data_IF_461994553957
#
_entry.id   IF_461994553957
#
_cell.length_a   1.000
_cell.length_b   1.000
_cell.length_c   1.000
_cell.angle_alpha   90.00
_cell.angle_beta   90.00
_cell.angle_gamma   90.00
#
_symmetry.space_group_name_H-M   'P 1'
#
loop_
_entity.id
_entity.type
_entity.pdbx_description
1 polymer ?
#
# COMPACT_ATOMS: atom_id res chain seq x y z
N UNK A 1 32.00 -15.16 19.08
CA UNK A 1 30.31 -16.40 18.73
C UNK A 1 29.59 -15.62 19.01
N UNK A 2 28.36 -15.08 18.83
CA UNK A 2 27.28 -14.50 19.28
C UNK A 2 26.25 -15.90 19.17
N UNK A 3 25.54 -16.18 19.93
CA UNK A 3 24.61 -16.69 20.50
C UNK A 3 23.63 -16.47 19.55
N UNK A 4 22.84 -17.47 18.60
CA UNK A 4 21.50 -16.95 18.21
C UNK A 4 20.88 -17.41 19.44
N UNK A 5 20.28 -16.23 19.88
CA UNK A 5 18.91 -16.30 21.13
C UNK A 5 18.05 -16.91 19.87
N UNK A 6 17.55 -18.20 19.90
CA UNK A 6 16.17 -19.14 19.54
C UNK A 6 15.41 -18.42 20.50
N UNK A 7 14.31 -17.47 20.14
CA UNK A 7 13.46 -17.28 20.33
C UNK A 7 12.59 -18.40 20.52
N UNK A 8 12.02 -18.64 21.53
CA UNK A 8 11.14 -19.91 21.81
C UNK A 8 10.11 -19.05 21.22
N UNK A 9 9.04 -19.36 20.44
CA UNK A 9 7.79 -19.36 19.88
C UNK A 9 7.01 -19.23 20.89
N UNK A 10 6.09 -17.64 21.00
CA UNK A 10 4.72 -18.43 21.87
C UNK A 10 3.62 -19.13 21.83
N UNK A 11 2.65 -19.70 22.63
CA UNK A 11 1.50 -20.45 22.01
C UNK A 11 0.69 -19.40 21.58
N UNK A 12 0.72 -18.60 21.85
CA UNK A 12 -0.12 -17.33 20.48
C UNK A 12 -0.04 -17.10 19.53
N UNK A 13 1.56 -17.28 19.59
CA UNK A 13 2.07 -17.02 18.07
C UNK A 13 2.32 -18.44 17.10
N UNK A 14 2.00 -19.62 18.21
CA UNK A 14 2.23 -20.64 17.02
C UNK A 14 0.67 -20.85 16.81
N UNK A 15 -0.24 -20.66 17.76
CA UNK A 15 -1.81 -20.48 17.31
C UNK A 15 -2.31 -19.77 16.47
N UNK A 16 -1.41 -18.52 16.46
CA UNK A 16 -1.96 -17.55 15.06
C UNK A 16 -1.81 -18.01 13.74
N UNK A 17 -0.54 -18.79 13.70
CA UNK A 17 0.46 -19.82 12.45
C UNK A 17 -0.81 -20.76 12.36
N UNK A 18 -1.25 -21.25 12.96
CA UNK A 18 -1.80 -22.70 13.29
C UNK A 18 -3.48 -22.33 13.09
N UNK A 19 -4.29 -21.56 13.33
CA UNK A 19 -5.98 -21.50 13.32
C UNK A 19 -5.49 -20.84 11.41
N UNK A 20 -5.01 -19.94 10.78
CA UNK A 20 -4.75 -19.60 9.47
C UNK A 20 -5.30 -18.02 9.61
N UNK A 21 -5.12 -17.23 9.12
CA UNK A 21 -5.55 -16.05 8.32
C UNK A 21 -6.11 -16.45 7.32
N UNK A 22 -7.11 -15.69 6.68
CA UNK A 22 -8.02 -15.41 5.70
C UNK A 22 -7.01 -14.91 4.27
N UNK A 23 -7.48 -15.85 3.28
CA UNK A 23 -6.14 -15.45 2.48
C UNK A 23 -6.54 -14.29 1.54
N UNK A 24 -5.92 -13.12 1.14
CA UNK A 24 -5.73 -12.01 0.07
C UNK A 24 -5.68 -12.52 -0.90
N UNK A 25 -4.91 -13.53 -1.79
CA UNK A 25 -4.75 -13.48 -2.52
C UNK A 25 -5.92 -12.86 -3.96
N UNK A 26 -6.96 -13.14 -3.75
CA UNK A 26 -8.23 -13.08 -4.25
C UNK A 26 -8.68 -11.45 -4.22
N UNK A 27 -7.97 -10.86 -3.56
CA UNK A 27 -8.20 -9.38 -2.70
C UNK A 27 -8.80 -8.56 -4.05
N UNK A 28 -7.88 -8.51 -5.12
CA UNK A 28 -9.05 -7.72 -6.22
C UNK A 28 -8.34 -8.47 -7.53
N UNK A 29 -8.78 -9.28 -8.50
CA UNK A 29 -8.49 -9.90 -9.79
C UNK A 29 -8.11 -8.68 -10.52
N UNK A 30 -8.48 -7.76 -10.82
CA UNK A 30 -8.44 -6.74 -11.49
C UNK A 30 -6.87 -6.02 -11.28
N UNK A 31 -6.25 -6.11 -10.22
CA UNK A 31 -5.04 -5.38 -10.26
C UNK A 31 -3.91 -6.58 -10.38
N UNK A 32 -4.32 -7.97 -9.72
CA UNK A 32 -3.18 -8.62 -9.05
C UNK A 32 -3.78 -9.73 -10.34
N UNK A 33 -2.27 -10.08 -10.18
CA UNK A 33 -2.26 -11.54 -11.63
C UNK A 33 -3.00 -12.42 -10.66
N UNK A 34 -3.55 -13.60 -11.80
CA UNK A 34 -4.26 -14.61 -11.40
C UNK A 34 -3.29 -15.66 -10.91
N UNK A 35 -3.63 -15.87 -9.68
CA UNK A 35 -2.52 -17.14 -8.86
C UNK A 35 -1.14 -15.93 -7.96
N UNK A 36 -1.32 -14.07 -8.26
CA UNK A 36 -0.04 -13.26 -8.08
C UNK A 36 -1.03 -12.71 -7.17
N UNK A 37 -2.03 -12.59 -6.79
CA UNK A 37 -2.42 -11.96 -5.39
C UNK A 37 -1.67 -11.63 -4.09
N UNK A 38 -1.83 -10.72 -2.84
CA UNK A 38 -0.73 -10.93 -2.01
C UNK A 38 -0.96 -11.72 -0.98
N UNK A 39 -0.09 -13.09 -0.70
CA UNK A 39 -0.35 -13.81 0.05
C UNK A 39 0.38 -13.77 1.64
N UNK A 40 0.28 -14.47 2.86
CA UNK A 40 0.29 -14.43 4.13
C UNK A 40 1.99 -13.93 3.96
N UNK A 41 2.46 -12.89 4.35
CA UNK A 41 3.46 -12.42 5.01
C UNK A 41 4.43 -11.46 3.62
N UNK A 42 3.21 -11.19 2.63
CA UNK A 42 3.54 -10.91 1.50
C UNK A 42 3.53 -8.32 2.08
N UNK A 43 4.23 -8.06 0.89
CA UNK A 43 4.51 -6.45 1.19
C UNK A 43 4.19 -5.83 0.24
N UNK A 44 2.90 -5.04 -0.18
CA UNK A 44 3.10 -4.39 -1.77
C UNK A 44 3.11 -2.73 -1.49
N UNK A 45 4.47 -2.36 -2.04
CA UNK A 45 4.75 -0.92 -2.43
C UNK A 45 3.73 -0.54 -3.21
N UNK A 46 2.86 0.37 -2.61
CA UNK A 46 2.34 1.20 -4.14
C UNK A 46 2.84 3.00 -4.20
N UNK A 47 3.47 2.61 -5.12
CA UNK A 47 4.17 3.95 -5.45
C UNK A 47 3.57 5.09 -6.71
N UNK A 48 3.61 6.55 -6.69
CA UNK A 48 3.58 6.94 -7.12
C UNK A 48 3.41 8.55 -7.23
N UNK A 49 3.34 9.29 -7.84
CA UNK A 49 3.24 10.87 -8.13
C UNK A 49 1.46 11.21 -6.82
N UNK A 50 1.51 12.23 -6.52
CA UNK A 50 0.74 12.71 -5.91
C UNK A 50 -0.76 12.64 -6.75
N UNK A 51 -2.20 12.49 -6.19
CA UNK A 51 -3.57 12.46 -7.12
C UNK A 51 -3.64 11.58 -8.79
N UNK A 52 -2.38 10.40 -7.96
CA UNK A 52 -2.57 9.15 -9.18
C UNK A 52 -3.75 8.28 -8.21
N UNK A 53 -4.29 8.04 -7.41
CA UNK A 53 -5.18 7.58 -6.89
C UNK A 53 -5.08 6.17 -6.56
N UNK A 54 -4.03 6.66 -5.23
CA UNK A 54 -3.37 5.58 -4.70
C UNK A 54 -4.22 5.45 -3.41
N UNK A 55 -4.92 6.36 -2.71
CA UNK A 55 -5.72 6.13 -1.12
C UNK A 55 -6.84 5.79 -1.98
N UNK A 56 -7.18 6.43 -3.21
CA UNK A 56 -8.45 6.12 -3.57
C UNK A 56 -8.55 4.38 -3.65
N UNK A 57 -7.51 3.91 -4.01
CA UNK A 57 -7.11 2.18 -4.18
C UNK A 57 -6.92 1.22 -3.18
N UNK A 58 -6.17 2.19 -1.85
CA UNK A 58 -6.26 1.86 -0.68
C UNK A 58 -7.68 1.90 -0.36
N UNK A 59 -8.69 2.60 -0.61
CA UNK A 59 -10.08 2.59 0.22
C UNK A 59 -10.89 1.58 -0.77
N UNK A 60 -11.11 1.11 -1.75
CA UNK A 60 -11.39 0.42 -2.60
C UNK A 60 -11.07 -1.42 -2.24
N UNK A 61 -9.40 -1.37 -1.69
CA UNK A 61 -9.12 -3.19 -1.28
C UNK A 61 -9.80 -2.85 0.58
N UNK A 62 -9.60 -1.58 1.31
CA UNK A 62 -10.25 -2.08 2.51
C UNK A 62 -11.54 -2.04 2.08
N UNK A 63 -12.50 -1.96 1.75
CA UNK A 63 -14.00 -2.57 1.60
C UNK A 63 -14.18 -3.69 1.19
N UNK A 64 -12.88 -3.97 0.20
CA UNK A 64 -13.18 -5.34 -0.27
C UNK A 64 -12.82 -6.24 1.36
N UNK A 65 -11.83 -5.85 1.98
CA UNK A 65 -11.56 -6.31 2.76
C UNK A 65 -12.46 -6.60 4.00
N UNK A 66 -13.83 -5.34 4.46
CA UNK A 66 -14.18 -5.53 5.39
C UNK A 66 -15.30 -5.99 5.23
N UNK A 67 -16.10 -6.25 4.30
CA UNK A 67 -17.48 -6.67 3.72
C UNK A 67 -17.52 -8.07 4.04
N UNK A 68 -18.81 -8.16 3.78
CA UNK A 68 -19.35 -10.10 4.38
C UNK A 68 -18.58 -10.72 2.84
N UNK A 69 -18.42 -12.00 3.57
CA UNK A 69 -17.94 -12.90 1.94
C UNK A 69 -19.15 -12.81 1.33
N UNK A 70 -20.57 -12.93 1.87
CA UNK A 70 -21.90 -13.29 0.64
C UNK A 70 -22.16 -12.04 -0.18
N UNK A 71 -21.71 -10.39 0.41
CA UNK A 71 -21.36 -9.70 -0.80
C UNK A 71 -20.14 -9.36 -1.50
N UNK A 72 -19.09 -10.69 -1.77
CA UNK A 72 -18.01 -10.46 -2.42
C UNK A 72 -16.50 -9.90 -1.83
N UNK A 73 -17.23 -9.68 -0.12
CA UNK A 73 -15.81 -9.26 0.51
C UNK A 73 -14.92 -10.47 0.89
N UNK A 74 -14.12 -10.20 1.83
CA UNK A 74 -12.86 -11.01 2.55
C UNK A 74 -13.56 -11.35 4.24
N UNK A 75 -14.06 -10.43 4.81
CA UNK A 75 -14.37 -9.83 6.37
C UNK A 75 -13.40 -9.84 7.09
N UNK A 76 -11.91 -9.70 6.66
CA UNK A 76 -10.81 -9.67 6.86
C UNK A 76 -10.86 -7.97 8.33
N UNK A 77 -10.25 -8.51 9.57
CA UNK A 77 -10.22 -7.06 10.36
C UNK A 77 -9.02 -6.48 8.74
N UNK A 78 -8.71 -4.85 9.81
CA UNK A 78 -7.48 -4.33 8.97
C UNK A 78 -7.28 -3.32 9.69
N UNK A 79 -6.01 -3.22 10.34
CA UNK A 79 -5.79 -1.47 10.05
C UNK A 79 -4.61 -0.85 9.79
N UNK A 80 -5.34 0.73 9.78
CA UNK A 80 -4.88 1.80 8.67
C UNK A 80 -4.05 2.19 9.78
N UNK A 81 -2.51 3.03 9.71
CA UNK A 81 -1.69 3.78 9.53
C UNK A 81 -1.86 4.93 9.01
N UNK A 82 -2.65 5.81 9.37
CA UNK A 82 -2.30 7.36 8.70
C UNK A 82 -1.28 7.84 9.21
N UNK A 83 -0.19 8.47 8.28
CA UNK A 83 0.98 9.18 9.03
C UNK A 83 0.99 10.41 7.80
N UNK A 84 0.46 10.87 7.04
CA UNK A 84 -0.12 12.07 6.22
C UNK A 84 -0.95 12.59 6.54
N UNK A 85 -2.11 12.46 7.58
CA UNK A 85 -3.45 13.42 7.79
C UNK A 85 -4.57 13.25 6.18
N UNK A 86 -4.35 11.90 5.56
CA UNK A 86 -5.18 11.97 4.80
C UNK A 86 -6.23 10.97 4.67
N UNK A 87 -6.36 10.37 5.68
CA UNK A 87 -7.57 9.31 5.65
C UNK A 87 -9.14 10.01 5.71
N UNK A 88 -9.86 10.12 5.05
CA UNK A 88 -11.01 10.90 4.98
C UNK A 88 -12.20 9.88 5.12
N UNK A 89 -12.69 9.70 6.59
CA UNK A 89 -14.15 8.60 6.86
C UNK A 89 -14.88 8.63 5.97
N UNK A 90 -15.37 9.75 5.51
CA UNK A 90 -17.03 10.13 4.62
C UNK A 90 -16.62 9.80 3.53
N UNK A 91 -15.29 9.72 2.92
CA UNK A 91 -14.97 9.41 1.48
C UNK A 91 -14.71 7.85 1.41
N UNK A 92 -14.98 7.50 2.63
CA UNK A 92 -14.41 5.78 2.67
C UNK A 92 -15.60 4.99 2.65
N UNK A 93 -16.83 6.06 3.38
CA UNK A 93 -18.42 5.54 3.87
C UNK A 93 -18.90 5.51 2.72
N UNK A 94 -18.74 6.19 1.85
CA UNK A 94 -19.44 6.55 0.83
C UNK A 94 -18.96 5.41 -0.33
N UNK A 95 -17.50 5.19 -0.36
CA UNK A 95 -17.03 3.80 -0.95
C UNK A 95 -18.01 2.89 -0.89
N UNK A 96 -18.08 2.25 0.76
CA UNK A 96 -18.37 1.37 1.40
C UNK A 96 -20.03 0.98 1.13
N UNK A 97 -20.29 1.85 0.82
CA UNK A 97 -21.77 2.40 0.82
C UNK A 97 -22.73 2.21 -0.44
N UNK A 98 -21.20 2.50 -1.27
CA UNK A 98 -21.68 2.24 -2.64
C UNK A 98 -21.84 0.94 -3.41
N UNK A 99 -20.81 0.15 -2.93
CA UNK A 99 -20.59 -1.16 -3.25
C UNK A 99 -21.37 -2.05 -2.36
N UNK A 100 -22.14 -1.96 -0.98
CA UNK A 100 -23.10 -2.42 -0.79
C UNK A 100 -24.66 -2.48 -1.32
N UNK A 101 -24.70 -1.36 -1.78
CA UNK A 101 -25.88 -1.39 -2.86
C UNK A 101 -25.67 -1.83 -4.00
N UNK A 102 -24.54 -1.63 -5.02
CA UNK A 102 -24.39 -2.58 -5.81
C UNK A 102 -24.57 -3.81 -5.82
N UNK A 103 -24.06 -4.66 -4.46
CA UNK A 103 -24.78 -5.68 -4.32
C UNK A 103 -26.03 -6.37 -3.94
N UNK A 104 -27.02 -5.46 -3.46
CA UNK A 104 -27.93 -5.51 -2.85
C UNK A 104 -29.38 -5.69 -4.08
N UNK A 105 -29.14 -5.39 -5.36
CA UNK A 105 -29.39 -5.58 -6.87
C UNK A 105 -29.64 -6.61 -6.99
N UNK A 106 -28.52 -7.39 -7.07
CA UNK A 106 -28.50 -8.88 -7.20
C UNK A 106 -29.34 -9.80 -6.55
N UNK A 107 -29.67 -9.46 -4.77
CA UNK A 107 -30.20 -10.38 -3.86
C UNK A 107 -31.19 -10.13 -3.40
N UNK A 108 -32.77 -11.09 -2.97
CA UNK A 108 -33.76 -10.84 -2.46
C UNK A 108 -33.18 -10.94 -1.25
N UNK A 109 -32.46 -10.50 -0.39
CA UNK A 109 -32.42 -10.45 1.09
C UNK A 109 -32.94 -9.52 1.72
N UNK A 110 -33.44 -9.95 3.16
CA UNK A 110 -33.92 -9.66 4.28
C UNK A 110 -32.95 -8.24 4.09
N UNK A 111 -34.45 -7.12 4.84
CA UNK A 111 -34.25 -5.74 5.08
C UNK A 111 -33.25 -5.56 5.99
N UNK A 112 -31.56 -5.48 6.18
CA UNK A 112 -30.95 -4.76 7.34
C UNK A 112 -30.99 -3.71 6.46
N UNK A 113 -31.79 -2.71 7.69
CA UNK A 113 -30.90 -1.24 7.61
C UNK A 113 -29.90 -1.34 6.77
N UNK A 114 -29.78 -0.45 5.91
CA UNK A 114 -28.17 -0.27 5.28
C UNK A 114 -27.17 0.63 6.56
N UNK A 115 -27.54 1.13 7.26
CA UNK A 115 -26.61 1.88 8.19
C UNK A 115 -26.35 0.69 9.18
N UNK A 116 -26.98 -0.82 9.67
CA UNK A 116 -26.30 -1.79 10.59
C UNK A 116 -25.18 -2.46 9.79
N UNK A 117 -25.49 -2.73 8.54
CA UNK A 117 -24.34 -3.03 7.16
C UNK A 117 -23.14 -2.42 6.86
N UNK A 118 -23.13 -1.28 6.80
CA UNK A 118 -21.91 0.21 7.05
C UNK A 118 -21.45 -0.66 8.69
N UNK A 119 -22.18 0.04 9.41
CA UNK A 119 -21.34 -0.24 10.75
C UNK A 119 -20.95 -2.02 11.44
N UNK A 120 -21.45 -3.00 10.65
CA UNK A 120 -20.95 -4.13 10.89
C UNK A 120 -19.32 -4.42 10.39
N UNK A 121 -19.34 -3.79 8.89
CA UNK A 121 -18.45 -3.64 8.13
C UNK A 121 -17.30 -2.90 9.13
N UNK A 122 -17.53 -1.21 9.01
CA UNK A 122 -16.25 -0.32 10.02
C UNK A 122 -16.37 -1.09 11.26
N UNK A 123 -16.73 -2.22 11.98
CA UNK A 123 -16.19 -2.47 13.26
C UNK A 123 -15.02 -3.42 12.66
N UNK A 124 -14.77 -3.78 11.63
CA UNK A 124 -13.87 -4.24 11.29
C UNK A 124 -12.31 -3.98 11.01
N UNK A 125 -12.51 -2.24 11.20
CA UNK A 125 -11.42 -1.33 10.64
C UNK A 125 -11.22 -0.36 12.09
N UNK A 126 -9.69 -0.78 11.94
CA UNK A 126 -9.14 0.48 12.53
C UNK A 126 -8.39 1.18 12.17
N UNK A 127 -8.19 2.75 12.49
CA UNK A 127 -7.28 3.69 11.88
C UNK A 127 -6.82 4.43 13.00
N UNK A 128 -5.49 4.48 12.81
CA UNK A 128 -4.43 5.01 13.71
C UNK A 128 -3.40 5.86 12.95
N UNK A 129 -3.45 7.36 13.59
CA UNK A 129 -2.71 8.51 13.19
C UNK A 129 -1.27 8.33 13.83
N UNK A 130 -0.34 8.47 13.03
CA UNK A 130 1.11 8.87 13.67
C UNK A 130 1.79 10.48 12.82
N UNK A 131 1.89 11.36 13.72
CA UNK A 131 2.75 12.55 13.51
C UNK A 131 4.40 12.28 13.43
N UNK A 132 5.05 11.16 13.87
CA UNK A 132 6.48 10.96 13.64
C UNK A 132 7.12 9.46 13.55
N UNK A 133 8.21 9.17 12.39
CA UNK A 133 8.48 7.98 12.75
C UNK A 133 8.76 6.84 13.94
N UNK A 134 8.97 7.94 14.83
CA UNK A 134 9.32 7.28 16.48
C UNK A 134 7.85 7.16 16.81
N UNK A 135 6.40 7.56 16.75
CA UNK A 135 5.23 7.24 17.14
C UNK A 135 4.78 6.09 15.95
N UNK A 136 5.02 6.00 14.93
CA UNK A 136 5.10 4.89 14.26
C UNK A 136 5.68 3.95 14.43
N UNK A 137 7.01 3.88 15.05
CA UNK A 137 7.64 2.76 15.74
C UNK A 137 7.05 2.01 16.57
N UNK A 138 6.54 3.29 17.58
CA UNK A 138 5.62 2.71 19.12
C UNK A 138 4.72 2.17 18.72
N UNK A 139 3.72 3.06 17.87
CA UNK A 139 2.46 1.97 17.63
C UNK A 139 2.53 0.50 16.58
N UNK A 140 3.62 0.41 15.91
CA UNK A 140 4.01 -1.37 15.24
C UNK A 140 4.37 -1.64 15.95
N UNK A 141 5.26 -1.66 17.54
CA UNK A 141 5.02 -2.50 18.94
C UNK A 141 3.84 -2.58 19.93
N UNK A 142 3.17 -1.76 19.55
CA UNK A 142 1.96 -1.98 20.45
C UNK A 142 0.82 -3.15 19.55
N UNK A 143 0.96 -2.83 18.31
CA UNK A 143 0.26 -3.57 17.37
C UNK A 143 0.70 -5.46 17.34
N UNK A 144 2.04 -5.57 17.65
CA UNK A 144 2.56 -7.02 18.02
C UNK A 144 1.39 -7.38 18.86
N UNK A 145 0.97 -7.07 19.58
CA UNK A 145 -0.10 -7.70 20.86
C UNK A 145 -1.32 -7.98 19.95
N UNK A 146 -1.68 -6.74 19.39
CA UNK A 146 -3.33 -6.52 18.96
C UNK A 146 -3.22 -8.20 17.52
N UNK A 147 -1.95 -8.26 16.85
CA UNK A 147 -1.88 -9.22 16.17
C UNK A 147 -1.65 -10.59 16.66
N UNK A 148 -1.89 -10.51 17.74
CA UNK A 148 -1.27 -11.96 18.60
C UNK A 148 -2.77 -12.18 19.15
N UNK A 149 -3.62 -11.24 19.31
CA UNK A 149 -5.15 -11.57 19.91
C UNK A 149 -6.35 -11.57 19.02
N UNK A 150 -5.94 -10.96 17.87
CA UNK A 150 -6.99 -11.30 17.12
C UNK A 150 -6.27 -11.68 15.38
N UNK A 151 -6.69 -13.12 15.40
CA UNK A 151 -6.80 -13.88 14.03
C UNK A 151 -7.42 -13.18 12.86
N UNK A 152 -8.61 -12.58 12.62
CA UNK A 152 -9.14 -12.13 12.58
C UNK A 152 -8.70 -10.76 11.10
N UNK A 153 -7.90 -9.89 11.81
CA UNK A 153 -6.69 -9.09 11.69
C UNK A 153 -5.64 -9.66 10.62
N UNK A 154 -5.93 -9.54 9.13
CA UNK A 154 -5.23 -10.13 7.98
C UNK A 154 -4.38 -8.98 7.45
N UNK A 155 -4.80 -7.33 7.80
CA UNK A 155 -4.16 -6.88 7.16
C UNK A 155 -3.25 -5.26 7.72
N UNK A 156 -2.10 -4.93 7.56
CA UNK A 156 -2.09 -3.77 7.57
C UNK A 156 -1.66 -2.52 6.45
N UNK A 157 -2.45 -1.76 6.92
CA UNK A 157 -1.86 -0.02 5.90
C UNK A 157 -1.04 0.54 6.40
N UNK A 158 -0.36 1.48 5.70
CA UNK A 158 0.50 2.44 6.07
C UNK A 158 0.62 3.51 4.96
N UNK A 159 -0.15 4.63 5.14
CA UNK A 159 -0.38 5.56 4.00
C UNK A 159 0.01 6.85 4.90
N UNK A 160 1.78 7.66 4.84
CA UNK A 160 2.55 6.36 3.91
C UNK A 160 3.57 6.18 4.07
N UNK A 161 4.31 5.33 4.17
CA UNK A 161 5.23 4.73 4.93
C UNK A 161 6.62 6.01 4.83
N UNK A 162 6.30 6.65 4.00
CA UNK A 162 7.50 7.50 3.89
C UNK A 162 7.46 9.31 4.13
N UNK A 163 6.45 9.53 4.67
CA UNK A 163 6.15 10.36 5.28
C UNK A 163 6.98 11.31 6.06
N UNK A 164 7.77 10.60 6.80
CA UNK A 164 8.78 11.04 7.52
C UNK A 164 10.26 11.45 6.94
N UNK A 165 10.02 11.01 5.61
CA UNK A 165 11.53 10.62 5.05
C UNK A 165 12.82 11.44 5.17
N UNK A 166 11.96 12.82 5.08
CA UNK A 166 12.76 14.94 5.21
C UNK A 166 13.34 14.95 6.44
N UNK A 167 12.36 15.07 7.32
CA UNK A 167 12.36 14.96 8.82
C UNK A 167 13.77 14.05 9.64
N UNK A 168 13.58 12.75 9.25
CA UNK A 168 14.61 11.95 9.87
C UNK A 168 16.23 11.96 8.90
N UNK A 169 15.92 12.19 7.66
CA UNK A 169 17.08 12.80 7.02
C UNK A 169 17.64 14.25 7.30
N UNK A 170 16.92 14.95 8.11
CA UNK A 170 17.65 16.28 8.63
C UNK A 170 17.77 16.10 10.51
N UNK A 171 17.26 15.38 10.77
CA UNK A 171 17.30 15.14 12.14
C UNK A 171 18.71 14.03 12.01
N UNK A 172 19.25 13.25 11.45
CA UNK A 172 19.89 12.20 11.48
C UNK A 172 21.41 12.71 10.93
N UNK A 173 21.68 14.19 10.45
CA UNK A 173 23.06 14.77 10.19
C UNK A 173 23.79 14.52 9.33
N UNK A 174 24.67 14.19 9.14
CA UNK A 174 25.87 13.71 8.16
C UNK A 174 25.61 12.68 7.96
N UNK A 175 25.15 11.43 8.87
CA UNK A 175 25.55 10.05 8.91
C UNK A 175 24.35 9.44 8.38
N UNK A 176 24.67 8.95 7.33
CA UNK A 176 22.92 7.99 6.25
C UNK A 176 22.34 6.94 7.30
N UNK A 177 23.48 6.60 8.24
CA UNK A 177 23.13 5.49 9.24
C UNK A 177 22.09 5.84 10.15
N UNK A 178 22.23 7.29 10.61
CA UNK A 178 21.28 7.74 11.69
C UNK A 178 19.91 8.32 10.80
N UNK A 179 20.33 8.75 9.49
CA UNK A 179 19.34 9.67 8.58
C UNK A 179 18.59 8.40 8.62
N UNK A 180 18.70 6.96 8.19
CA UNK A 180 17.18 5.78 8.18
C UNK A 180 17.68 5.29 8.96
N UNK A 181 17.94 5.18 10.51
CA UNK A 181 17.81 4.64 11.61
C UNK A 181 16.54 3.89 12.01
N UNK A 182 15.29 5.64 12.24
CA UNK A 182 13.85 5.17 12.55
C UNK A 182 13.54 4.42 11.47
N UNK A 183 13.18 4.68 9.72
CA UNK A 183 12.96 4.09 9.10
C UNK A 183 13.32 2.31 9.01
N UNK A 184 14.75 2.13 9.30
CA UNK A 184 15.23 1.08 9.50
C UNK A 184 14.89 -0.07 10.54
N UNK A 185 14.33 0.85 11.49
CA UNK A 185 13.71 0.27 12.77
C UNK A 185 12.56 -0.30 12.44
N UNK A 186 11.82 0.51 11.76
CA UNK A 186 10.13 0.04 11.22
C UNK A 186 10.68 -0.36 10.19
N UNK A 187 11.02 -1.30 9.33
CA UNK A 187 11.03 -2.19 8.02
C UNK A 187 11.31 -3.35 9.00
N UNK A 188 12.35 -3.54 9.60
CA UNK A 188 12.84 -4.75 10.50
C UNK A 188 11.84 -4.88 11.58
N UNK A 189 10.80 -4.53 12.27
CA UNK A 189 9.77 -4.59 13.11
C UNK A 189 8.88 -5.49 12.17
N UNK A 190 8.23 -4.59 10.56
CA UNK A 190 7.03 -4.86 9.60
C UNK A 190 7.64 -6.23 9.38
N UNK A 191 9.34 -6.80 9.17
CA UNK A 191 9.59 -8.39 8.56
C UNK A 191 9.65 -8.79 9.72
N UNK A 192 9.24 -8.33 10.87
CA UNK A 192 9.10 -9.92 11.87
C UNK A 192 7.67 -10.24 12.26
N UNK A 193 6.90 -8.67 12.24
CA UNK A 193 5.60 -8.87 12.13
C UNK A 193 5.12 -9.90 10.71
N UNK A 194 5.07 -9.35 10.00
CA UNK A 194 4.87 -10.50 8.59
C UNK A 194 5.20 -11.48 8.77
N UNK A 195 6.43 -12.31 9.34
CA UNK A 195 6.36 -13.40 9.73
C UNK A 195 6.22 -14.42 10.36
N UNK A 196 6.21 -13.78 11.55
CA UNK A 196 5.52 -14.33 12.76
C UNK A 196 3.85 -14.64 12.82
N UNK A 197 3.60 -13.60 12.29
CA UNK A 197 1.82 -13.68 12.14
C UNK A 197 1.13 -13.89 10.85
N UNK A 198 1.88 -13.78 9.59
CA UNK A 198 1.31 -14.26 8.53
C UNK A 198 0.49 -12.62 7.98
N UNK A 199 0.85 -11.72 8.37
CA UNK A 199 -0.28 -10.63 7.92
C UNK A 199 0.58 -9.80 6.47
N UNK A 200 -0.24 -9.58 5.77
CA UNK A 200 -0.12 -8.54 4.87
C UNK A 200 -0.18 -7.18 5.41
N UNK A 201 0.62 -6.42 4.60
CA UNK A 201 1.12 -5.12 4.45
C UNK A 201 1.16 -4.09 3.27
N UNK A 202 0.11 -3.15 3.36
CA UNK A 202 0.06 -2.43 1.86
C UNK A 202 1.08 -1.34 2.78
N UNK A 203 1.48 -0.65 1.76
CA UNK A 203 2.31 0.91 2.27
C UNK A 203 2.42 1.74 1.11
N UNK A 204 1.67 3.58 1.20
CA UNK A 204 1.90 3.69 -0.14
C UNK A 204 3.44 4.48 0.25
N UNK A 205 4.43 5.25 -0.82
CA UNK A 205 5.35 5.82 -0.90
C UNK A 205 4.99 7.04 -1.98
N UNK A 206 5.93 7.85 -1.39
CA UNK A 206 5.83 9.28 -2.23
C UNK A 206 6.66 9.14 -3.86
N UNK A 207 6.16 9.88 -4.48
CA UNK A 207 7.67 10.27 -5.88
C UNK A 207 8.19 11.26 -5.22
N UNK A 208 9.36 10.88 -4.81
CA UNK A 208 9.36 12.10 -4.21
C UNK A 208 11.24 12.46 -5.27
N UNK A 209 12.21 10.93 -5.64
CA UNK A 209 13.29 11.21 -6.07
C UNK A 209 13.15 11.13 -7.72
N UNK A 210 13.51 12.35 -8.26
CA UNK A 210 13.56 11.95 -9.91
C UNK A 210 15.04 11.35 -10.57
N UNK A 211 14.77 10.65 -10.98
CA UNK A 211 15.79 10.36 -12.13
C UNK A 211 16.44 10.76 -12.95
N UNK A 212 17.30 11.91 -12.98
CA UNK A 212 17.82 12.34 -13.65
C UNK A 212 19.34 11.70 -14.49
N UNK A 213 18.50 10.47 -15.01
CA UNK A 213 19.27 10.07 -16.51
C UNK A 213 19.89 10.57 -17.28
N UNK A 214 20.87 10.71 -17.51
CA UNK A 214 21.82 11.22 -18.59
C UNK A 214 21.14 10.28 -19.90
N UNK A 215 20.66 11.66 -20.63
CA UNK A 215 20.20 11.45 -22.12
C UNK A 215 21.15 10.89 -22.72
N UNK A 216 20.40 9.70 -23.43
CA UNK A 216 21.37 8.58 -24.28
C UNK A 216 21.68 9.02 -25.64
N UNK A 217 21.56 10.39 -26.01
CA UNK A 217 22.13 11.48 -26.98
C UNK A 217 22.87 12.77 -26.93
N UNK A 218 23.75 12.48 -25.65
CA UNK A 218 24.66 13.09 -25.74
C UNK A 218 25.80 12.33 -25.28
N UNK A 219 26.74 12.33 -26.38
CA UNK A 219 28.03 11.76 -26.55
C UNK A 219 29.13 13.10 -26.01
N UNK A 220 29.13 13.02 -24.70
CA UNK A 220 30.08 14.04 -24.46
C UNK A 220 31.86 13.96 -24.91
N UNK A 221 31.72 14.88 -25.75
CA UNK A 221 33.20 15.07 -26.50
C UNK A 221 33.68 15.81 -25.56
N UNK A 222 35.31 15.49 -25.10
CA UNK A 222 35.79 16.69 -23.93
C UNK A 222 36.23 17.83 -24.50
N UNK A 223 35.65 18.99 -24.58
CA UNK A 223 36.15 19.81 -24.34
C UNK A 223 35.19 21.49 -25.09
N UNK A 224 33.86 21.05 -25.02
CA UNK A 224 32.82 22.08 -25.43
C UNK A 224 32.18 22.86 -23.75
N UNK A 225 32.87 23.61 -23.62
CA UNK A 225 31.98 24.99 -22.84
C UNK A 225 31.09 25.54 -23.82
N UNK A 226 30.08 25.06 -23.71
CA UNK A 226 28.24 25.58 -24.08
C UNK A 226 27.60 25.08 -22.54
N UNK A 227 27.83 26.26 -21.72
CA UNK A 227 26.38 26.73 -21.24
C UNK A 227 24.73 25.74 -21.80
N UNK A 228 24.84 24.64 -21.67
CA UNK A 228 23.52 24.06 -22.08
C UNK A 228 22.62 24.37 -20.87
N UNK A 229 22.19 25.06 -21.01
CA UNK A 229 20.53 25.50 -20.12
C UNK A 229 20.06 24.09 -20.22
N UNK A 230 20.04 23.02 -19.42
CA UNK A 230 19.07 21.88 -18.76
C UNK A 230 17.47 22.65 -19.05
N UNK A 231 17.07 22.54 -20.09
CA UNK A 231 15.68 22.57 -20.40
C UNK A 231 15.53 21.68 -19.26
N UNK A 232 14.79 22.37 -18.07
CA UNK A 232 13.80 21.83 -17.22
C UNK A 232 12.56 20.44 -17.90
N UNK A 233 13.10 19.92 -18.52
CA UNK A 233 11.74 19.22 -18.69
C UNK A 233 10.57 18.60 -17.69
N UNK A 234 9.67 19.20 -18.74
CA UNK A 234 8.38 18.97 -17.12
C UNK A 234 7.92 17.71 -16.78
N UNK A 235 7.87 17.40 -15.54
CA UNK A 235 8.01 15.62 -15.26
C UNK A 235 6.51 15.04 -15.17
N UNK A 236 6.54 15.17 -16.65
CA UNK A 236 5.42 14.17 -17.73
C UNK A 236 5.48 12.81 -17.25
N UNK A 237 6.11 12.37 -16.62
CA UNK A 237 6.39 10.16 -16.37
C UNK A 237 6.65 10.02 -14.98
N UNK A 238 6.11 9.03 -15.15
CA UNK A 238 5.93 8.31 -13.63
C UNK A 238 7.20 7.64 -14.09
N UNK A 239 7.96 7.11 -14.69
CA UNK A 239 9.81 6.38 -15.42
C UNK A 239 10.71 7.39 -14.39
N UNK A 240 10.00 8.61 -14.96
CA UNK A 240 11.03 9.51 -14.02
C UNK A 240 11.39 9.51 -12.12
N UNK A 241 10.19 9.17 -11.94
CA UNK A 241 10.23 8.64 -9.83
C UNK A 241 10.87 7.23 -9.71
N UNK A 242 10.84 6.60 -10.22
CA UNK A 242 11.03 5.01 -10.13
C UNK A 242 12.47 4.71 -9.65
N UNK A 243 13.07 5.28 -9.24
CA UNK A 243 14.12 5.22 -8.22
C UNK A 243 13.90 4.46 -6.96
N UNK A 244 14.11 3.84 -6.38
CA UNK A 244 13.92 3.51 -4.47
C UNK A 244 15.24 4.40 -3.79
N UNK A 245 14.59 5.16 -2.94
CA UNK A 245 15.14 6.17 -2.22
C UNK A 245 14.91 5.69 -0.59
N UNK A 246 14.13 4.78 -0.59
CA UNK A 246 13.75 4.16 0.87
C UNK A 246 14.78 3.46 1.59
N UNK A 247 15.00 3.18 2.83
CA UNK A 247 16.94 2.31 3.00
C UNK A 247 16.41 0.81 2.66
N UNK A 248 17.54 0.30 2.47
CA UNK A 248 17.65 -1.25 2.15
C UNK A 248 16.60 -2.39 2.94
N UNK A 249 16.40 -2.20 4.55
CA UNK A 249 15.97 -2.67 4.93
C UNK A 249 14.29 -2.72 4.20
N UNK A 250 13.85 -1.75 3.83
CA UNK A 250 12.18 -1.80 3.50
C UNK A 250 12.33 -2.40 1.67
N UNK A 251 13.52 -1.70 0.71
CA UNK A 251 13.43 -2.88 -0.13
C UNK A 251 13.68 -4.25 -0.06
N UNK A 252 14.25 -4.93 0.88
CA UNK A 252 14.22 -6.30 1.37
C UNK A 252 13.04 -6.95 1.12
N UNK A 253 11.89 -5.91 2.16
CA UNK A 253 10.92 -6.58 2.24
C UNK A 253 9.42 -6.56 1.64
N UNK A 254 9.79 -5.81 0.50
CA UNK A 254 8.35 -5.37 -0.37
C UNK A 254 8.63 -6.71 -1.36
N UNK A 255 7.63 -7.37 -1.72
CA UNK A 255 7.36 -8.67 -2.71
C UNK A 255 6.27 -8.25 -4.05
N UNK A 256 5.42 -6.86 -4.02
CA UNK A 256 4.74 -6.47 -4.73
C UNK A 256 5.08 -5.20 -5.08
N UNK A 257 4.94 -4.68 -5.92
CA UNK A 257 5.48 -2.88 -6.46
C UNK A 257 4.54 -2.54 -7.38
N UNK A 258 3.74 -1.60 -7.07
CA UNK A 258 2.38 -1.01 -8.07
C UNK A 258 2.71 0.13 -8.29
N UNK A 259 3.05 0.46 -9.82
CA UNK A 259 3.38 1.99 -9.98
C UNK A 259 2.10 2.47 -10.67
N UNK A 260 1.42 3.49 -9.64
CA UNK A 260 0.48 4.29 -10.23
C UNK A 260 0.39 5.59 -11.16
N UNK A 261 -0.14 5.50 -11.93
CA UNK A 261 0.03 6.74 -13.00
C UNK A 261 -1.16 7.39 -13.23
N UNK A 262 -1.16 8.78 -13.72
CA UNK A 262 -2.48 9.56 -13.95
C UNK A 262 -2.73 9.89 -15.69
N UNK A 263 -2.92 9.11 -16.52
CA UNK A 263 -3.04 9.61 -17.61
C UNK A 263 -3.28 11.26 -18.00
N UNK A 264 -2.62 12.28 -18.94
CA UNK A 264 -3.23 13.53 -19.53
C UNK A 264 -3.86 13.30 -20.41
N UNK A 265 -4.52 12.24 -20.99
CA UNK A 265 -5.34 11.93 -21.97
C UNK A 265 -6.90 11.83 -21.40
N UNK A 266 -8.00 12.77 -22.00
CA UNK A 266 -9.20 12.07 -20.72
C UNK A 266 -9.78 11.01 -21.97
N UNK A 267 -10.59 9.49 -21.47
CA UNK A 267 -11.08 8.64 -22.24
C UNK A 267 -12.76 8.66 -21.73
N UNK A 268 -13.52 9.49 -22.57
CA UNK A 268 -14.77 9.18 -22.72
C UNK A 268 -14.85 10.54 -21.72
N UNK A 269 -14.55 11.74 -21.65
CA UNK A 269 -14.22 12.71 -21.11
C UNK A 269 -14.02 12.42 -19.48
N UNK A 270 -13.47 11.47 -18.96
CA UNK A 270 -12.87 11.17 -17.65
C UNK A 270 -11.57 11.00 -17.67
N UNK A 271 -11.39 11.39 -16.51
CA UNK A 271 -10.04 10.79 -16.08
C UNK A 271 -9.53 9.33 -15.76
N UNK A 272 -8.59 9.12 -16.58
CA UNK A 272 -8.15 7.69 -16.88
C UNK A 272 -7.29 7.58 -15.67
N UNK A 273 -6.51 6.81 -14.64
CA UNK A 273 -5.73 6.05 -14.03
C UNK A 273 -4.97 5.00 -14.38
N UNK A 274 -3.82 4.39 -14.30
CA UNK A 274 -3.31 3.02 -14.37
C UNK A 274 -2.38 2.67 -13.53
N UNK A 275 -2.55 1.43 -13.04
CA UNK A 275 -1.97 0.90 -12.04
C UNK A 275 -0.75 -0.69 -13.06
N UNK A 276 0.60 -0.65 -12.86
CA UNK A 276 1.34 -1.44 -13.11
C UNK A 276 1.63 -2.21 -11.45
N UNK A 277 1.19 -3.28 -11.32
CA UNK A 277 2.15 -4.51 -10.54
C UNK A 277 3.68 -5.43 -11.27
N UNK A 278 4.03 -5.23 -10.58
CA UNK A 278 4.82 -6.16 -10.38
C UNK A 278 5.58 -6.88 -9.39
N UNK A 279 5.43 -8.03 -9.20
CA UNK A 279 5.64 -9.08 -7.83
C UNK A 279 7.16 -9.95 -8.28
N UNK A 280 7.66 -10.12 -7.47
CA UNK A 280 9.06 -10.85 -7.62
C UNK A 280 8.63 -12.19 -7.47
N UNK A 281 7.34 -12.56 -7.27
CA UNK A 281 7.47 -14.32 -7.81
C UNK A 281 6.83 -14.45 -9.35
N UNK A 282 5.89 -13.67 -9.99
CA UNK A 282 5.51 -14.03 -11.28
C UNK A 282 6.54 -12.76 -12.26
N UNK A 283 6.62 -13.70 -12.82
CA UNK A 283 7.39 -12.69 -14.54
C UNK A 283 6.56 -12.53 -15.10
N UNK A 284 6.09 -10.83 -14.87
CA UNK A 284 5.27 -10.21 -15.57
C UNK A 284 4.95 -9.22 -15.16
N UNK A 285 4.25 -8.04 -15.47
CA UNK A 285 3.86 -6.71 -15.21
C UNK A 285 2.67 -7.07 -15.49
N UNK A 286 1.47 -6.77 -14.37
CA UNK A 286 -0.56 -6.29 -14.64
C UNK A 286 -0.58 -5.53 -14.98
N UNK A 287 -0.97 -4.84 -15.93
CA UNK A 287 -1.44 -3.37 -16.00
C UNK A 287 -3.06 -3.06 -16.10
N UNK A 288 -3.20 -2.73 -15.34
CA UNK A 288 -4.86 -2.16 -14.88
C UNK A 288 -5.24 -1.08 -14.80
N UNK A 289 -6.56 -0.83 -15.85
CA UNK A 289 -6.81 0.93 -15.90
C UNK A 289 -8.09 1.52 -15.18
N UNK A 290 -8.09 2.23 -14.80
CA UNK A 290 -9.20 2.12 -13.85
C UNK A 290 -9.91 3.93 -13.36
N UNK A 291 -11.10 4.30 -13.08
CA UNK A 291 -11.35 5.63 -13.12
C UNK A 291 -11.94 5.61 -11.50
N UNK A 292 -11.37 6.63 -11.00
CA UNK A 292 -12.37 7.28 -9.67
C UNK A 292 -13.61 7.85 -9.86
N UNK A 293 -14.63 7.34 -8.99
CA UNK A 293 -15.92 7.87 -9.36
C UNK A 293 -16.23 7.85 -7.37
N UNK A 294 -17.20 8.37 -7.45
CA UNK A 294 -18.42 8.53 -6.01
C UNK A 294 -18.45 7.12 -5.44
N UNK A 295 -18.45 6.32 -6.30
CA UNK A 295 -18.84 5.07 -5.26
C UNK A 295 -17.55 4.41 -5.63
N UNK A 296 -16.12 4.97 -5.48
CA UNK A 296 -15.17 4.07 -5.57
C UNK A 296 -14.71 3.76 -6.59
N UNK A 297 -13.90 3.01 -6.63
CA UNK A 297 -12.95 2.33 -8.34
C UNK A 297 -13.79 1.42 -9.16
N UNK A 298 -13.92 1.93 -10.70
CA UNK A 298 -14.35 1.06 -11.62
C UNK A 298 -13.16 0.62 -12.86
N UNK A 299 -13.06 -0.72 -13.00
CA UNK A 299 -12.08 -0.88 -13.16
C UNK A 299 -12.49 -0.89 -14.98
N UNK A 300 -11.15 -0.50 -16.07
CA UNK A 300 -11.93 -0.72 -17.42
C UNK A 300 -11.45 -2.12 -17.78
N UNK A 301 -12.01 -2.76 -18.60
CA UNK A 301 -11.81 -4.09 -18.98
C UNK A 301 -11.49 -4.18 -20.53
N UNK A 302 -10.25 -4.48 -20.66
CA UNK A 302 -9.78 -4.30 -22.19
C UNK A 302 -10.73 -5.42 -22.66
N UNK A 303 -11.90 -5.25 -23.90
CA UNK A 303 -12.05 -6.11 -24.59
C UNK A 303 -11.57 -6.68 -25.25
#
# INVERSE_FOLDING_TARGET
>A
MTARVRMAENGAQLVSRLEGRQSLRDIEPSIFPVDGGPGQGDVVEFHGLEGTGKTETLYHLITRCIMPVQSGGLEVAVVFVDTDYHFDMLRFVSVLEGRLAEDSKEGDGPENEPEERVRSCLCRLSVVHCNSSVQLLLTLQYLENTFSSQPSLGLLIIDSISSFYWVDRFNGGESTVCQEANLRKCAELLDRLRRNYGIVIFATTHAIMRNYGSDPGVSEVPGSSSSSSRRWRSADSVTDFDKPYLCKAWQRIVTHRMLFTKSHVLKDSKQVFSTACTSIMTKGVKRCLFHVMEDGIKFVCDK
#
